data_IF_337043030802
#
_entry.id   IF_337043030802
#
_cell.length_a   1.000
_cell.length_b   1.000
_cell.length_c   1.000
_cell.angle_alpha   90.00
_cell.angle_beta   90.00
_cell.angle_gamma   90.00
#
_symmetry.space_group_name_H-M   'P 1'
#
loop_
_entity.id
_entity.type
_entity.pdbx_description
1 polymer ?
#
# COMPACT_ATOMS: atom_id res chain seq x y z
N UNK A 1 2.87 26.10 4.71
CA UNK A 1 3.59 25.17 4.18
C UNK A 1 2.98 24.62 4.79
N UNK A 2 2.68 23.25 3.98
CA UNK A 2 1.99 22.08 4.42
C UNK A 2 2.22 21.24 4.10
N UNK A 3 3.20 20.08 5.05
CA UNK A 3 3.49 18.77 5.30
C UNK A 3 2.26 18.00 5.57
N UNK A 4 1.34 17.56 4.68
CA UNK A 4 0.68 16.29 4.66
C UNK A 4 1.03 15.18 3.71
N UNK A 5 2.69 14.89 4.65
CA UNK A 5 3.20 13.96 4.80
C UNK A 5 2.08 13.01 6.08
N UNK A 6 1.49 12.23 5.93
CA UNK A 6 0.68 11.37 7.02
C UNK A 6 2.02 10.35 7.04
N UNK A 7 2.29 10.48 8.70
CA UNK A 7 3.49 9.50 9.15
C UNK A 7 2.70 8.06 9.38
N UNK A 8 2.97 7.39 8.44
CA UNK A 8 2.44 6.10 8.17
C UNK A 8 3.78 5.22 9.54
N UNK A 9 2.72 4.36 10.77
CA UNK A 9 3.92 3.31 11.63
C UNK A 9 4.51 2.66 9.90
N UNK A 10 6.01 2.47 10.34
CA UNK A 10 6.52 1.47 8.96
C UNK A 10 6.58 0.03 9.51
N UNK A 11 5.84 -0.34 10.96
CA UNK A 11 5.58 -1.52 11.46
C UNK A 11 4.16 -1.79 11.11
N UNK A 12 3.96 -3.06 11.09
CA UNK A 12 2.78 -3.75 11.33
C UNK A 12 3.06 -4.85 12.10
N UNK A 13 1.63 -5.75 11.99
CA UNK A 13 2.27 -7.08 13.00
C UNK A 13 3.16 -7.97 12.06
N UNK A 14 3.66 -9.38 12.63
CA UNK A 14 4.25 -9.73 11.91
C UNK A 14 3.84 -10.55 11.08
N UNK A 15 2.80 -10.82 10.48
CA UNK A 15 1.57 -11.64 9.91
C UNK A 15 1.24 -10.87 8.78
N UNK A 16 1.10 -9.51 8.97
CA UNK A 16 0.63 -8.73 8.34
C UNK A 16 1.45 -7.86 7.35
N UNK A 17 1.16 -6.91 6.11
CA UNK A 17 1.32 -6.52 5.52
C UNK A 17 0.92 -5.15 5.21
N UNK A 18 0.49 -4.02 4.94
CA UNK A 18 0.00 -2.57 5.61
C UNK A 18 0.40 -2.10 4.42
N UNK A 19 -0.61 -1.04 3.73
CA UNK A 19 -0.31 -0.04 2.76
C UNK A 19 -1.06 1.38 3.12
N UNK A 20 -0.14 2.38 2.89
CA UNK A 20 -1.17 3.37 3.00
C UNK A 20 -1.04 4.80 2.03
N UNK A 21 -2.09 5.53 2.05
CA UNK A 21 -1.97 6.63 1.36
C UNK A 21 -1.12 8.21 1.25
N UNK A 22 0.10 7.66 0.94
CA UNK A 22 0.61 9.38 1.06
C UNK A 22 0.29 9.87 0.12
N UNK A 23 -0.23 10.05 -0.30
CA UNK A 23 -0.66 11.36 -1.58
C UNK A 23 -1.83 12.05 -1.08
N UNK A 24 -2.31 13.13 -1.69
CA UNK A 24 -3.42 14.13 -1.52
C UNK A 24 -4.50 13.76 -2.49
N UNK A 25 -4.54 12.68 -3.11
CA UNK A 25 -5.72 11.82 -3.70
C UNK A 25 -6.61 10.70 -3.24
N UNK A 26 -7.15 10.39 -3.72
CA UNK A 26 -7.89 9.12 -3.22
C UNK A 26 -7.91 7.92 -4.05
N UNK A 27 -7.29 6.80 -4.04
CA UNK A 27 -7.34 5.65 -4.57
C UNK A 27 -7.47 4.81 -4.50
N UNK A 28 -7.32 3.15 -5.15
CA UNK A 28 -8.22 2.06 -4.57
C UNK A 28 -6.52 1.24 -4.55
N UNK A 29 -6.37 0.98 -2.86
CA UNK A 29 -5.35 -0.13 -2.87
C UNK A 29 -5.74 -1.11 -2.47
N UNK A 30 -4.97 -2.25 -2.73
CA UNK A 30 -4.96 -3.76 -2.62
C UNK A 30 -3.84 -4.21 -1.52
N UNK A 31 -4.04 -5.09 -0.63
CA UNK A 31 -3.27 -5.42 0.28
C UNK A 31 -3.07 -7.08 0.25
N UNK A 32 -2.43 -8.09 -0.13
CA UNK A 32 -2.44 -9.21 0.46
C UNK A 32 -0.88 -9.71 0.98
N UNK A 33 -1.15 -10.14 2.38
CA UNK A 33 -0.08 -10.71 3.00
C UNK A 33 -0.21 -12.55 2.78
N UNK A 34 1.30 -13.27 3.14
CA UNK A 34 1.38 -14.49 2.44
C UNK A 34 0.55 -14.94 3.26
N UNK A 35 0.35 -16.14 2.14
CA UNK A 35 -1.18 -17.21 2.65
C UNK A 35 -2.43 -16.70 2.99
N UNK A 36 -2.31 -15.32 2.76
CA UNK A 36 -3.62 -14.22 3.41
C UNK A 36 -4.38 -14.08 1.98
N UNK A 37 -5.98 -13.48 2.65
CA UNK A 37 -7.05 -12.92 1.22
C UNK A 37 -6.12 -12.02 0.97
N UNK A 38 -6.34 -11.54 -0.64
CA UNK A 38 -6.56 -10.20 -1.24
C UNK A 38 -7.83 -8.93 -0.68
N UNK A 39 -7.19 -8.00 0.43
CA UNK A 39 -8.05 -7.59 0.41
C UNK A 39 -8.22 -5.98 -0.66
N UNK A 40 -9.58 -4.96 -0.62
CA UNK A 40 -9.33 -3.99 -1.22
C UNK A 40 -10.02 -2.94 -0.63
N UNK A 41 -9.61 -1.74 -0.71
CA UNK A 41 -9.94 -0.13 -0.27
C UNK A 41 -9.74 0.99 -0.82
N UNK A 42 -10.92 1.66 -0.80
CA UNK A 42 -10.35 3.12 -1.77
C UNK A 42 -9.85 3.89 -0.27
N UNK A 43 -8.45 4.30 -0.51
CA UNK A 43 -8.42 5.05 0.60
C UNK A 43 -7.78 6.49 0.28
N UNK A 44 -8.35 7.12 1.26
CA UNK A 44 -8.35 8.77 1.51
C UNK A 44 -6.76 9.29 2.12
N UNK A 45 -6.33 10.60 1.40
CA UNK A 45 -4.72 10.77 2.10
C UNK A 45 -4.59 10.61 3.75
N UNK A 46 -3.74 9.79 4.02
CA UNK A 46 -3.84 9.73 5.39
C UNK A 46 -3.86 7.95 6.15
N UNK A 47 -4.96 7.21 5.19
CA UNK A 47 -5.36 5.62 5.34
C UNK A 47 -4.67 4.85 5.20
N UNK A 48 -5.05 3.77 5.70
CA UNK A 48 -4.57 2.53 5.59
C UNK A 48 -5.29 1.58 5.61
N UNK A 49 -4.33 0.77 4.85
CA UNK A 49 -4.93 -0.84 4.18
C UNK A 49 -3.94 -2.16 4.76
N UNK A 50 -4.90 -2.97 5.52
CA UNK A 50 -3.87 -4.17 6.14
C UNK A 50 -4.40 -5.39 5.49
N UNK A 51 -3.85 -6.54 5.73
CA UNK A 51 -4.44 -7.46 5.09
C UNK A 51 -3.60 -8.55 6.00
N UNK A 52 -4.44 -9.62 6.82
CA UNK A 52 -3.20 -10.70 7.52
C UNK A 52 -3.11 -11.74 6.40
N UNK A 53 -1.11 -12.28 7.20
CA UNK A 53 -1.69 -13.44 6.39
C UNK A 53 -1.12 -14.73 7.08
N UNK A 54 -0.79 -15.57 7.05
CA UNK A 54 -0.92 -16.96 7.98
C UNK A 54 0.99 -17.65 8.14
N UNK A 55 1.69 -16.61 7.56
CA UNK A 55 3.28 -16.71 7.55
C UNK A 55 3.95 -15.89 7.24
N UNK A 56 5.13 -15.46 7.89
CA UNK A 56 6.29 -14.93 7.28
C UNK A 56 6.90 -15.06 6.04
N UNK A 57 6.69 -14.20 5.94
CA UNK A 57 7.57 -13.58 4.12
C UNK A 57 7.53 -12.31 3.34
N UNK A 58 6.97 -12.33 2.20
CA UNK A 58 6.53 -10.68 1.45
C UNK A 58 5.57 -11.10 0.91
N UNK A 59 4.66 -9.85 1.53
CA UNK A 59 3.07 -9.70 0.56
C UNK A 59 3.43 -9.25 -0.36
N UNK A 60 1.77 -8.40 -1.36
CA UNK A 60 1.82 -8.18 -2.33
C UNK A 60 1.02 -6.81 -2.31
N UNK A 61 1.54 -5.26 -2.19
CA UNK A 61 0.66 -4.23 -1.90
C UNK A 61 0.56 -3.73 -3.50
N UNK A 62 -0.86 -3.05 -3.70
CA UNK A 62 -0.93 -2.74 -5.08
C UNK A 62 -2.21 -1.30 -5.26
N UNK A 63 -1.31 -0.58 -6.07
CA UNK A 63 -2.67 0.96 -6.02
C UNK A 63 -3.09 0.91 -7.37
N UNK A 64 -4.40 1.26 -7.64
CA UNK A 64 -5.21 1.47 -9.12
C UNK A 64 -5.93 2.96 -8.74
N UNK A 65 -6.05 3.33 -10.24
CA UNK A 65 -6.90 4.75 -9.97
C UNK A 65 -8.19 4.19 -9.64
N UNK A 66 -8.62 3.37 -10.17
CA UNK A 66 -9.95 3.60 -10.08
C UNK A 66 -9.93 2.18 -9.95
N UNK A 67 -11.25 1.45 -9.60
CA UNK A 67 -11.67 -0.13 -9.55
C UNK A 67 -11.51 -0.48 -10.95
N UNK A 68 -11.86 -0.25 -12.24
CA UNK A 68 -12.28 -0.04 -13.61
C UNK A 68 -10.90 -0.38 -14.31
N UNK A 69 -9.86 0.09 -13.23
CA UNK A 69 -8.18 0.32 -14.28
C UNK A 69 -7.67 -0.83 -14.34
N UNK A 70 -7.15 -1.32 -15.48
CA UNK A 70 -6.63 -2.58 -15.82
C UNK A 70 -4.86 -2.58 -15.66
N UNK A 71 -4.34 -1.20 -15.29
CA UNK A 71 -3.33 -1.30 -15.02
C UNK A 71 -3.05 -0.34 -13.70
N UNK A 72 -1.53 -0.47 -12.65
CA UNK A 72 -1.72 0.11 -11.64
C UNK A 72 0.10 -0.50 -11.00
N UNK A 73 0.35 0.08 -9.93
CA UNK A 73 1.56 0.11 -9.25
C UNK A 73 1.51 -1.07 -8.39
N UNK A 74 2.82 -2.03 -8.76
CA UNK A 74 2.65 -3.15 -7.50
C UNK A 74 3.97 -2.84 -6.40
N UNK A 75 4.33 -3.79 -5.16
CA UNK A 75 5.51 -3.64 -4.34
C UNK A 75 5.15 -5.09 -3.65
N UNK A 76 6.24 -5.71 -3.45
CA UNK A 76 6.40 -6.26 -2.74
C UNK A 76 7.13 -5.90 -1.29
N UNK A 77 6.38 -6.33 -0.57
CA UNK A 77 6.20 -5.77 1.19
C UNK A 77 6.90 -7.12 2.18
N UNK A 78 7.67 -7.07 2.92
CA UNK A 78 7.91 -7.82 4.37
C UNK A 78 6.75 -7.85 5.31
N UNK A 79 6.17 -9.15 5.93
CA UNK A 79 5.37 -9.26 6.83
C UNK A 79 6.08 -8.15 7.82
N UNK A 80 5.12 -7.87 9.09
CA UNK A 80 5.52 -6.64 9.70
C UNK A 80 5.47 -5.15 9.05
N UNK A 81 5.67 -5.00 7.99
CA UNK A 81 5.75 -3.89 7.15
C UNK A 81 4.38 -3.08 6.89
N UNK A 82 4.61 -1.68 7.00
CA UNK A 82 4.12 -0.72 6.23
C UNK A 82 4.62 -0.32 5.06
N UNK A 83 4.04 0.02 3.42
CA UNK A 83 4.59 0.52 2.46
C UNK A 83 3.70 1.90 2.42
N UNK A 84 3.75 2.99 2.19
CA UNK A 84 3.53 3.88 1.48
C UNK A 84 3.46 4.54 0.20
N UNK A 85 2.66 4.61 -0.70
CA UNK A 85 2.31 5.69 -1.92
C UNK A 85 2.78 7.27 -1.49
N UNK A 86 3.62 7.51 -2.25
CA UNK A 86 3.98 9.31 -2.03
C UNK A 86 3.36 9.73 -3.60
N UNK A 87 3.59 9.14 -4.50
CA UNK A 87 3.11 9.76 -5.96
C UNK A 87 2.77 8.28 -7.01
N UNK A 88 1.75 8.50 -7.15
CA UNK A 88 1.24 7.60 -8.22
C UNK A 88 1.42 8.28 -9.67
N UNK A 89 1.90 7.03 -10.40
CA UNK A 89 2.40 7.21 -11.90
C UNK A 89 1.75 5.98 -12.43
N UNK A 90 1.13 6.13 -13.83
CA UNK A 90 0.37 5.02 -14.97
C UNK A 90 1.68 3.83 -15.13
N UNK A 91 1.64 2.71 -14.99
CA UNK A 91 2.64 1.57 -15.28
C UNK A 91 4.14 1.97 -14.36
N UNK A 92 3.38 1.16 -13.00
CA UNK A 92 4.62 0.29 -12.01
C UNK A 92 5.86 1.58 -11.69
N UNK A 93 5.60 2.94 -11.80
CA UNK A 93 7.11 4.07 -11.30
C UNK A 93 6.05 4.54 -10.32
N UNK A 94 5.40 4.14 -9.54
CA UNK A 94 5.09 4.87 -8.63
C UNK A 94 6.01 5.14 -7.72
N UNK A 95 6.11 6.28 -6.79
CA UNK A 95 6.94 6.49 -6.13
C UNK A 95 6.53 5.98 -4.36
N UNK A 96 7.21 4.97 -4.09
CA UNK A 96 7.15 4.69 -2.52
C UNK A 96 7.35 5.37 -1.57
N UNK A 97 7.60 4.88 -0.25
CA UNK A 97 8.27 4.80 0.74
C UNK A 97 10.08 4.43 0.81
N UNK A 98 9.85 2.75 0.09
CA UNK A 98 10.86 2.41 0.00
C UNK A 98 11.62 2.13 -1.44
N UNK A 99 10.75 3.37 -2.20
CA UNK A 99 12.17 3.58 -3.72
C UNK A 99 10.94 5.17 -3.93
N UNK A 100 11.92 6.07 -3.96
CA UNK A 100 11.55 7.41 -4.42
C UNK A 100 12.37 8.15 -5.05
#
# INVERSE_FOLDING_TARGET
>A
MSETGAAFDKNAAMDQVCVGNGTDERFLFAAQAPGGVRVLHLLAPGEVLCSDGTEAGRGVVSVYETADALEGCSRLVATGRTEALLRYVDFDRCAWTSNS
#
